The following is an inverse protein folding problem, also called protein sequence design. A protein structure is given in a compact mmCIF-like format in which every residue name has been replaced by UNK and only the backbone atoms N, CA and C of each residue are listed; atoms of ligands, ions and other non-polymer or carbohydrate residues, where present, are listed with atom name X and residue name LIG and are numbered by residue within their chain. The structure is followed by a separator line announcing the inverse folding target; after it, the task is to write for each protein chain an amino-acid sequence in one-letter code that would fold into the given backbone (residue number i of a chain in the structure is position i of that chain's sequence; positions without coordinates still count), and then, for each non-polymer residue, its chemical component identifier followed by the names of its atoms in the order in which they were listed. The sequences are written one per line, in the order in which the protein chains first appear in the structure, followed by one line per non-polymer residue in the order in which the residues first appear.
data_IF_032670251186
#
_entry.id   IF_032670251186
#
_cell.length_a   1.000
_cell.length_b   1.000
_cell.length_c   1.000
_cell.angle_alpha   90.00
_cell.angle_beta   90.00
_cell.angle_gamma   90.00
#
_symmetry.space_group_name_H-M   'P 1'
#
loop_
_entity.id
_entity.type
_entity.pdbx_description
1 polymer ?
#
# COMPACT_ATOMS: atom_id res chain seq x y z
N UNK A 1 -7.94 -1.96 -4.13
CA UNK A 1 -7.02 -1.04 -4.50
C UNK A 1 -6.18 -2.33 -4.30
N UNK A 2 -5.08 -2.43 -5.34
CA UNK A 2 -3.91 -3.17 -5.78
C UNK A 2 -2.98 -3.37 -5.16
N UNK A 3 -2.70 -2.39 -4.43
CA UNK A 3 -1.58 -2.46 -3.69
C UNK A 3 -1.72 -3.31 -2.30
N UNK A 4 -2.57 -2.60 -1.26
CA UNK A 4 -2.92 -3.98 -0.31
C UNK A 4 -3.44 -5.20 -0.77
N UNK A 5 -3.74 -5.52 -1.87
CA UNK A 5 -4.39 -6.55 -1.92
C UNK A 5 -2.75 -7.11 -2.10
N UNK A 6 -2.13 -6.94 -2.80
CA UNK A 6 -0.67 -7.40 -3.25
C UNK A 6 0.08 -7.79 -2.07
N UNK A 7 0.43 -6.77 -0.91
CA UNK A 7 1.14 -6.42 0.63
C UNK A 7 0.38 -7.69 1.15
N UNK A 8 -0.91 -8.07 1.07
CA UNK A 8 -1.49 -9.09 2.05
C UNK A 8 -1.14 -10.50 1.47
N UNK A 9 -1.44 -10.13 -0.06
CA UNK A 9 -0.73 -11.49 -0.48
C UNK A 9 0.52 -12.08 -0.05
N UNK A 10 1.91 -11.14 -0.21
CA UNK A 10 3.38 -11.27 0.38
C UNK A 10 3.04 -11.26 1.62
N UNK A 11 2.48 -10.87 2.51
CA UNK A 11 2.63 -11.35 3.95
C UNK A 11 3.23 -11.31 4.71
N UNK A 12 4.85 -10.77 4.11
CA UNK A 12 6.18 -10.64 4.84
C UNK A 12 7.16 -10.27 4.10
N UNK A 13 7.46 -9.39 4.97
CA UNK A 13 8.96 -8.44 4.02
C UNK A 13 9.75 -9.85 2.53
N UNK A 14 9.64 -8.88 1.72
CA UNK A 14 10.67 -9.89 0.52
C UNK A 14 11.82 -9.75 0.83
N UNK A 15 12.69 -10.51 0.00
CA UNK A 15 14.07 -10.71 0.34
C UNK A 15 14.83 -9.37 -0.31
N UNK A 16 16.46 -8.59 0.38
CA UNK A 16 16.90 -7.83 0.17
C UNK A 16 17.64 -7.39 -1.24
N UNK A 17 17.67 -8.76 -1.81
CA UNK A 17 18.24 -8.96 -3.47
C UNK A 17 16.74 -8.23 -4.19
N UNK A 18 16.12 -8.46 -3.86
CA UNK A 18 15.21 -7.13 -4.63
C UNK A 18 14.36 -5.87 -4.00
N UNK A 19 15.22 -5.04 -4.11
CA UNK A 19 15.42 -3.51 -3.70
C UNK A 19 14.57 -3.14 -3.44
N UNK A 20 13.70 -2.84 -4.73
CA UNK A 20 12.08 -2.15 -5.02
C UNK A 20 11.21 -3.01 -4.55
N UNK A 21 10.78 -4.20 -4.19
CA UNK A 21 9.64 -4.73 -3.82
C UNK A 21 9.64 -4.42 -2.06
N UNK A 22 11.06 -4.55 -1.96
CA UNK A 22 11.49 -4.54 -0.08
C UNK A 22 11.34 -2.98 0.16
N UNK A 23 11.36 -1.99 -0.80
CA UNK A 23 11.18 -0.74 -0.47
C UNK A 23 9.41 -0.37 -0.56
N UNK A 24 9.10 -0.86 -1.59
CA UNK A 24 7.33 -1.04 -1.67
C UNK A 24 7.21 -1.75 0.10
N UNK A 25 7.23 -2.72 0.03
CA UNK A 25 6.72 -3.44 1.21
C UNK A 25 6.80 -2.31 2.64
N UNK A 26 7.93 -2.13 3.04
CA UNK A 26 8.44 -1.23 3.83
C UNK A 26 7.75 -0.09 3.95
N UNK A 27 7.25 0.55 2.31
CA UNK A 27 6.12 1.83 2.52
C UNK A 27 5.25 1.43 2.84
N UNK A 28 4.67 0.43 2.89
CA UNK A 28 3.29 0.00 2.85
C UNK A 28 2.86 -0.52 4.36
N UNK A 29 3.67 -1.27 4.53
CA UNK A 29 4.32 -1.60 6.17
C UNK A 29 4.15 -0.23 7.18
N UNK A 30 5.20 1.08 6.78
CA UNK A 30 4.77 1.89 7.87
C UNK A 30 3.74 2.80 7.96
N UNK A 31 2.47 2.33 6.98
CA UNK A 31 1.32 3.16 7.36
C UNK A 31 0.52 1.65 8.71
N UNK A 32 -0.17 2.49 9.56
CA UNK A 32 -1.11 1.94 10.29
C UNK A 32 -2.51 1.09 9.65
N UNK A 33 -2.56 0.14 10.33
CA UNK A 33 -3.60 -0.73 9.57
C UNK A 33 -5.49 0.21 9.50
N UNK A 34 -5.72 1.16 9.86
CA UNK A 34 -6.51 1.95 9.21
C UNK A 34 -6.35 3.08 8.46
N UNK A 35 -5.26 3.70 8.49
CA UNK A 35 -4.50 4.63 7.32
C UNK A 35 -4.66 3.54 6.02
N UNK A 36 -4.11 2.21 6.19
CA UNK A 36 -4.02 1.51 5.43
C UNK A 36 -5.72 1.28 4.16
N UNK A 37 -7.10 1.27 5.29
CA UNK A 37 -8.41 1.09 4.73
C UNK A 37 -8.67 2.50 4.02
N UNK A 38 -8.53 3.60 4.35
CA UNK A 38 -8.53 4.61 3.96
C UNK A 38 -7.58 4.93 2.33
N UNK A 39 -6.80 3.96 1.91
CA UNK A 39 -6.24 3.89 0.83
C UNK A 39 -7.34 3.66 -0.57
N UNK A 40 -8.14 2.49 -0.16
CA UNK A 40 -9.25 2.09 -0.88
C UNK A 40 -10.57 3.02 -1.24
N UNK A 41 -10.76 4.29 -0.31
CA UNK A 41 -11.60 5.39 -0.92
C UNK A 41 -11.18 6.49 -1.81
N UNK A 42 -11.51 5.87 -2.63
CA UNK A 42 -11.57 6.56 -4.02
C UNK A 42 -11.80 8.14 -4.42
N UNK A 43 -11.64 8.63 -3.06
CA UNK A 43 -11.68 10.19 -3.06
C UNK A 43 -10.61 10.63 -3.79
N UNK A 44 -10.10 10.01 -5.09
CA UNK A 44 -9.79 11.04 -6.01
C UNK A 44 -10.10 12.42 -5.20
N UNK A 45 -9.16 13.22 -5.59
CA UNK A 45 -8.61 14.67 -4.97
C UNK A 45 -9.54 15.70 -6.30
N UNK A 46 -9.27 15.08 -7.51
CA UNK A 46 -10.63 15.45 -8.53
C UNK A 46 -11.81 14.82 -8.28
N UNK A 47 -12.36 14.25 -7.77
CA UNK A 47 -14.30 14.24 -7.20
C UNK A 47 -14.40 14.75 -6.35
N UNK A 48 -13.89 15.89 -5.67
CA UNK A 48 -14.15 16.87 -4.44
C UNK A 48 -14.56 18.23 -4.90
N UNK A 49 -14.10 18.37 -6.26
CA UNK A 49 -14.01 19.55 -6.81
C UNK A 49 -15.21 20.06 -8.20
N UNK A 50 -16.20 18.59 -8.38
CA UNK A 50 -17.07 18.59 -9.99
C UNK A 50 -18.45 18.27 -8.82
#
# INVERSE_FOLDING_TARGET
QADIQVFEQVGKAPASSLPHALRWYNHIASYSADERKTFAEGVSPLKAGA
#
